data_IF_582422479284
#
_entry.id   IF_582422479284
#
_cell.length_a   1.000
_cell.length_b   1.000
_cell.length_c   1.000
_cell.angle_alpha   90.00
_cell.angle_beta   90.00
_cell.angle_gamma   90.00
#
_symmetry.space_group_name_H-M   'P 1'
#
loop_
_entity.id
_entity.type
_entity.pdbx_description
1 polymer ?
#
# COMPACT_ATOMS: atom_id res chain seq x y z
N UNK A 1 -20.89 11.34 27.08
CA UNK A 1 -19.59 10.18 28.09
C UNK A 1 -19.89 8.27 27.86
N UNK A 2 -18.32 8.33 28.05
CA UNK A 2 -18.04 6.78 27.59
C UNK A 2 -18.71 5.71 28.46
N UNK A 3 -18.96 4.81 27.44
CA UNK A 3 -19.09 3.75 27.88
C UNK A 3 -18.76 2.89 29.21
N UNK A 4 -17.31 2.96 29.39
CA UNK A 4 -16.54 2.64 30.10
C UNK A 4 -16.21 3.16 31.25
N UNK A 5 -16.62 4.54 31.22
CA UNK A 5 -16.25 5.61 32.42
C UNK A 5 -17.76 5.49 33.17
N UNK A 6 -19.08 5.24 32.98
CA UNK A 6 -20.37 5.30 33.06
C UNK A 6 -19.99 3.21 33.83
N UNK A 7 -19.66 3.00 33.04
CA UNK A 7 -19.64 1.35 34.02
C UNK A 7 -18.38 1.39 35.42
N UNK A 8 -18.05 2.51 35.68
CA UNK A 8 -16.95 2.48 36.68
C UNK A 8 -17.60 2.60 37.76
N UNK A 9 -18.60 3.85 37.37
CA UNK A 9 -19.36 4.42 38.45
C UNK A 9 -20.29 3.66 39.28
N UNK A 10 -21.43 2.92 37.62
CA UNK A 10 -22.45 1.96 38.06
C UNK A 10 -21.83 0.47 39.16
N UNK A 11 -20.94 0.08 38.70
CA UNK A 11 -20.57 -0.93 39.19
C UNK A 11 -19.17 -0.79 40.21
N UNK A 12 -19.50 0.33 41.17
CA UNK A 12 -18.66 0.83 42.35
C UNK A 12 -17.32 0.15 42.04
N UNK A 13 -16.36 0.44 40.93
CA UNK A 13 -15.00 0.03 40.33
C UNK A 13 -14.16 1.71 40.75
N UNK A 14 -13.17 0.77 41.29
CA UNK A 14 -11.85 1.92 41.12
C UNK A 14 -11.17 2.48 39.72
N UNK A 15 -11.26 1.26 38.89
CA UNK A 15 -10.96 1.99 37.30
C UNK A 15 -11.68 0.64 36.41
N UNK A 16 -11.35 1.43 35.40
CA UNK A 16 -12.38 0.47 33.94
C UNK A 16 -11.91 -1.16 34.24
N UNK A 17 -10.68 -1.27 34.25
CA UNK A 17 -10.21 -2.76 34.01
C UNK A 17 -10.52 -3.47 35.60
N UNK A 18 -11.45 -3.14 36.28
CA UNK A 18 -12.02 -4.00 37.21
C UNK A 18 -13.67 -4.02 37.04
N UNK A 19 -13.67 -3.47 35.99
CA UNK A 19 -15.27 -3.91 35.89
C UNK A 19 -15.62 -5.41 34.63
N UNK A 20 -16.76 -5.96 35.07
CA UNK A 20 -17.19 -6.96 33.95
C UNK A 20 -16.98 -6.66 32.86
N UNK A 21 -16.65 -5.55 31.93
CA UNK A 21 -15.94 -5.22 30.82
C UNK A 21 -14.80 -5.89 30.76
N UNK A 22 -13.64 -5.64 31.33
CA UNK A 22 -11.92 -6.05 31.25
C UNK A 22 -11.72 -6.98 32.44
N UNK A 23 -12.69 -6.85 33.39
CA UNK A 23 -11.76 -7.81 34.17
C UNK A 23 -11.79 -9.41 33.66
N UNK A 24 -12.34 -9.97 33.07
CA UNK A 24 -11.92 -11.34 32.43
C UNK A 24 -11.17 -11.36 31.24
N UNK A 25 -10.81 -10.09 30.31
CA UNK A 25 -9.43 -10.07 29.46
C UNK A 25 -8.15 -9.97 30.79
N UNK A 26 -8.04 -9.24 31.96
CA UNK A 26 -7.25 -9.12 32.63
C UNK A 26 -6.79 -10.53 33.67
N UNK A 27 -8.50 -10.76 33.87
CA UNK A 27 -7.44 -12.07 34.50
C UNK A 27 -7.30 -13.43 33.26
N UNK A 28 -7.18 -13.38 32.45
CA UNK A 28 -6.77 -14.05 31.55
C UNK A 28 -4.90 -13.88 31.55
N UNK A 29 -4.47 -12.12 31.15
CA UNK A 29 -3.67 -12.19 31.11
C UNK A 29 -2.95 -12.60 32.42
N UNK A 30 -3.32 -12.51 34.26
CA UNK A 30 -3.07 -12.94 34.94
C UNK A 30 -2.31 -14.20 35.12
N UNK A 31 -3.29 -14.76 34.35
CA UNK A 31 -3.26 -16.41 34.51
C UNK A 31 -2.30 -16.68 33.06
N UNK A 32 -2.58 -16.30 31.99
CA UNK A 32 -1.06 -16.41 31.77
C UNK A 32 0.23 -16.35 31.57
N UNK A 33 0.31 -14.98 32.45
CA UNK A 33 1.48 -14.74 33.17
C UNK A 33 2.07 -15.43 34.51
N UNK A 34 1.16 -15.59 34.98
CA UNK A 34 1.13 -15.81 36.13
C UNK A 34 1.55 -14.79 37.62
N UNK A 35 1.27 -13.60 37.25
CA UNK A 35 0.86 -12.52 37.93
C UNK A 35 0.27 -11.99 38.59
N UNK A 36 -0.49 -11.38 39.38
CA UNK A 36 -1.51 -10.98 39.74
C UNK A 36 -2.01 -8.89 39.92
N UNK A 37 -2.60 -8.75 39.61
CA UNK A 37 -3.15 -7.59 39.40
C UNK A 37 -3.62 -7.09 40.94
N UNK A 38 -2.62 -5.74 41.00
CA UNK A 38 -3.25 -5.13 42.33
C UNK A 38 -2.30 -5.19 43.36
N UNK A 39 -0.67 -6.44 42.80
CA UNK A 39 0.06 -6.38 43.86
C UNK A 39 1.33 -5.25 43.54
N UNK A 40 1.55 -4.73 42.30
CA UNK A 40 2.42 -3.14 42.06
C UNK A 40 2.36 -2.63 40.93
N UNK A 41 2.41 -1.17 40.93
CA UNK A 41 2.07 -0.26 39.51
C UNK A 41 2.47 -0.61 38.62
N UNK A 42 3.68 -1.14 38.39
CA UNK A 42 4.45 -1.93 37.43
C UNK A 42 4.23 -2.93 36.32
N UNK A 43 3.64 -4.28 37.30
CA UNK A 43 2.71 -5.32 36.98
C UNK A 43 1.41 -4.81 36.81
N UNK A 44 0.84 -4.19 37.11
CA UNK A 44 -0.57 -3.43 36.80
C UNK A 44 -0.62 -2.35 35.23
N UNK A 45 0.69 -1.86 35.21
CA UNK A 45 0.56 -1.24 34.11
C UNK A 45 0.46 -2.22 33.06
N UNK A 46 1.57 -3.01 32.84
CA UNK A 46 1.69 -4.16 31.64
C UNK A 46 0.43 -4.76 31.66
N UNK A 47 0.03 -5.45 32.32
CA UNK A 47 -1.52 -6.12 32.57
C UNK A 47 -2.75 -5.34 31.82
N UNK A 48 -2.34 -4.62 32.26
CA UNK A 48 -3.84 -3.49 31.51
C UNK A 48 -3.07 -2.87 30.51
N UNK A 49 -2.54 -2.83 29.16
CA UNK A 49 -1.59 -2.53 28.37
C UNK A 49 -1.78 -3.67 27.31
N UNK A 50 -1.27 -4.79 28.26
CA UNK A 50 -1.84 -6.03 27.27
C UNK A 50 -3.17 -6.76 27.15
N UNK A 51 -4.33 -6.00 28.26
CA UNK A 51 -5.45 -6.25 28.27
C UNK A 51 -5.93 -5.66 27.07
N UNK A 52 -5.80 -4.45 27.24
CA UNK A 52 -6.25 -3.20 26.10
C UNK A 52 -6.21 -3.50 24.87
N UNK A 53 -4.28 -3.59 24.38
CA UNK A 53 -4.21 -3.86 23.52
C UNK A 53 -4.72 -5.03 22.79
N UNK A 54 -4.86 -6.08 23.27
CA UNK A 54 -5.48 -7.15 22.86
C UNK A 54 -7.17 -6.98 22.69
N UNK A 55 -7.50 -6.29 23.82
CA UNK A 55 -9.14 -6.38 22.92
C UNK A 55 -9.07 -5.01 21.66
N UNK A 56 -8.01 -4.20 21.34
CA UNK A 56 -7.83 -3.45 20.10
C UNK A 56 -7.42 -3.94 18.59
N UNK A 57 -6.50 -4.92 19.08
CA UNK A 57 -5.82 -5.81 17.75
C UNK A 57 -6.99 -6.65 17.65
N UNK A 58 -8.02 -7.08 18.37
CA UNK A 58 -9.26 -8.00 18.10
C UNK A 58 -10.13 -7.90 17.34
N UNK A 59 -10.53 -6.29 17.43
CA UNK A 59 -11.22 -5.69 16.89
C UNK A 59 -11.03 -4.93 15.90
N UNK A 60 -9.91 -4.47 15.81
CA UNK A 60 -9.08 -3.67 14.68
C UNK A 60 -9.15 -4.71 13.03
N UNK A 61 -8.92 -6.21 13.37
CA UNK A 61 -8.68 -7.47 12.46
C UNK A 61 -10.06 -7.93 12.40
N UNK A 62 -10.85 -7.92 13.57
CA UNK A 62 -12.25 -8.53 13.25
C UNK A 62 -12.84 -7.38 12.12
N UNK A 63 -12.72 -5.95 12.06
CA UNK A 63 -13.56 -5.17 11.21
C UNK A 63 -12.35 -5.04 10.10
N UNK A 64 -11.44 -6.11 9.38
CA UNK A 64 -11.12 -5.96 8.15
C UNK A 64 -9.65 -5.29 7.84
N UNK A 65 -8.97 -4.44 9.00
CA UNK A 65 -8.34 -3.88 9.23
C UNK A 65 -6.70 -4.71 8.87
N UNK A 66 -5.83 -5.03 8.37
CA UNK A 66 -4.27 -5.90 7.72
C UNK A 66 -3.52 -4.67 8.16
N UNK A 67 -2.70 -5.68 8.88
CA UNK A 67 -1.01 -5.34 9.21
C UNK A 67 -0.32 -4.15 8.06
N UNK A 68 0.08 -3.18 7.89
CA UNK A 68 0.49 -2.62 7.11
C UNK A 68 1.73 -1.59 7.26
N UNK A 69 2.44 -0.97 6.73
CA UNK A 69 3.82 0.43 6.92
C UNK A 69 2.60 1.66 7.25
N UNK A 70 1.63 1.86 6.72
CA UNK A 70 0.63 2.73 7.01
C UNK A 70 -0.79 2.92 7.69
N UNK A 71 -1.40 4.28 7.76
CA UNK A 71 -2.32 4.55 8.24
C UNK A 71 -3.14 3.27 9.28
N UNK A 72 -4.41 2.77 9.04
CA UNK A 72 -4.70 2.25 10.43
C UNK A 72 -3.99 0.35 10.34
N UNK A 73 -3.35 -0.16 9.09
CA UNK A 73 -2.41 -1.27 9.17
C UNK A 73 -1.55 -1.27 10.16
N UNK A 74 -0.33 0.25 10.09
CA UNK A 74 0.70 0.46 10.91
C UNK A 74 -0.06 0.48 12.36
N UNK A 75 -1.33 1.19 12.69
CA UNK A 75 -2.02 0.97 14.07
C UNK A 75 -1.84 -0.11 14.94
N UNK A 76 -2.75 -1.52 13.97
CA UNK A 76 -2.75 -2.45 13.95
C UNK A 76 -1.00 -3.10 14.64
N UNK A 77 -0.14 -2.33 14.05
CA UNK A 77 1.23 -3.14 14.07
C UNK A 77 1.75 -2.81 15.81
N UNK A 78 1.57 -1.64 15.76
CA UNK A 78 1.98 -0.49 17.37
C UNK A 78 1.40 -1.04 18.14
N UNK A 79 0.18 -1.52 17.96
CA UNK A 79 -0.98 -1.73 19.22
C UNK A 79 -0.28 -3.72 19.70
N UNK A 80 -0.41 -4.32 18.27
CA UNK A 80 0.44 -5.64 18.27
C UNK A 80 1.37 -5.86 18.91
N UNK A 81 2.92 -5.09 18.95
CA UNK A 81 4.01 -5.50 18.91
C UNK A 81 4.32 -4.71 21.10
N UNK A 82 3.60 -3.26 21.02
CA UNK A 82 3.46 -3.17 22.04
C UNK A 82 2.97 -4.05 23.07
N UNK A 83 1.64 -4.98 22.56
CA UNK A 83 1.35 -5.67 23.40
C UNK A 83 2.54 -6.77 23.72
N UNK A 84 2.67 -7.34 22.78
CA UNK A 84 4.02 -8.49 23.08
C UNK A 84 5.52 -8.06 23.91
N UNK A 85 5.91 -6.67 23.62
CA UNK A 85 6.46 -5.86 24.63
C UNK A 85 6.19 -5.97 26.02
N UNK A 86 5.25 -5.69 26.27
CA UNK A 86 4.61 -5.69 27.87
C UNK A 86 4.33 -7.13 28.27
N UNK A 87 3.58 -8.05 27.39
CA UNK A 87 3.81 -9.67 27.61
C UNK A 87 5.04 -10.12 28.74
N UNK A 88 6.60 -9.76 27.30
CA UNK A 88 7.38 -10.22 27.74
C UNK A 88 8.05 -9.54 29.09
N UNK A 89 7.61 -8.49 29.17
CA UNK A 89 7.49 -7.79 30.83
C UNK A 89 7.01 -8.51 32.18
N UNK A 90 6.16 -9.06 31.41
CA UNK A 90 4.98 -9.75 32.22
C UNK A 90 5.77 -11.18 32.59
N UNK A 91 6.83 -12.00 31.89
CA UNK A 91 7.52 -13.18 31.70
C UNK A 91 6.92 -14.01 30.85
N UNK A 92 6.08 -13.31 29.92
CA UNK A 92 5.37 -14.00 28.36
C UNK A 92 6.51 -14.68 27.87
N UNK A 93 7.16 -15.77 27.36
CA UNK A 93 8.00 -15.64 26.57
C UNK A 93 7.23 -16.45 25.04
N UNK A 94 6.62 -17.03 25.28
CA UNK A 94 5.98 -17.61 24.08
C UNK A 94 4.38 -16.81 23.54
N UNK A 95 4.39 -16.98 22.58
CA UNK A 95 3.24 -16.65 21.83
C UNK A 95 1.86 -16.28 22.51
N UNK A 96 1.05 -15.50 23.28
CA UNK A 96 -0.05 -15.73 24.28
C UNK A 96 -1.19 -14.49 24.02
N UNK A 97 -1.11 -13.94 22.27
CA UNK A 97 -1.84 -13.13 21.90
C UNK A 97 -3.23 -13.79 21.46
N UNK A 98 -3.03 -14.70 20.50
CA UNK A 98 -4.07 -15.95 20.36
C UNK A 98 -4.87 -16.04 21.51
N UNK A 99 -4.38 -16.62 22.73
CA UNK A 99 -5.06 -16.97 23.80
C UNK A 99 -5.89 -15.57 24.12
N UNK A 100 -5.12 -14.57 24.35
CA UNK A 100 -5.59 -13.07 24.82
C UNK A 100 -7.30 -12.47 23.86
N UNK A 101 -6.71 -12.92 22.49
CA UNK A 101 -7.61 -12.28 21.93
C UNK A 101 -9.40 -13.37 21.71
N UNK A 102 -8.90 -15.00 21.87
CA UNK A 102 -9.80 -15.66 22.82
C UNK A 102 -10.87 -15.26 23.71
N UNK A 103 -10.20 -14.81 24.73
CA UNK A 103 -10.76 -14.16 25.89
C UNK A 103 -11.94 -13.03 25.34
N UNK A 104 -10.60 -12.08 24.63
CA UNK A 104 -11.77 -10.74 23.67
C UNK A 104 -13.09 -11.46 23.76
N UNK A 105 -13.11 -12.17 22.06
CA UNK A 105 -13.91 -13.11 21.71
C UNK A 105 -14.87 -13.70 22.42
N UNK A 106 -14.76 -14.14 23.05
CA UNK A 106 -15.56 -14.91 24.17
C UNK A 106 -16.09 -13.69 25.06
N UNK A 107 -15.94 -12.84 26.01
CA UNK A 107 -16.49 -11.56 26.79
C UNK A 107 -17.24 -11.17 25.71
N UNK A 108 -16.86 -10.78 24.36
CA UNK A 108 -17.63 -9.62 23.91
C UNK A 108 -18.42 -9.90 22.55
N UNK A 109 -18.22 -11.10 21.97
CA UNK A 109 -19.01 -11.71 21.07
C UNK A 109 -20.67 -12.07 20.94
N UNK A 110 -20.66 -11.63 22.43
CA UNK A 110 -22.97 -11.67 22.31
C UNK A 110 -22.93 -10.77 21.81
N UNK A 111 -22.49 -9.36 22.02
CA UNK A 111 -22.93 -8.05 21.52
C UNK A 111 -22.37 -7.69 20.31
N UNK A 112 -20.98 -8.15 19.79
CA UNK A 112 -20.06 -8.26 18.51
C UNK A 112 -20.26 -9.72 17.98
N UNK A 113 -21.15 -10.00 17.20
CA UNK A 113 -21.01 -11.44 16.24
C UNK A 113 -20.38 -11.36 15.33
N UNK A 114 -19.94 -10.38 14.31
CA UNK A 114 -18.54 -10.59 13.91
C UNK A 114 -17.37 -11.02 14.53
N UNK A 115 -17.42 -10.42 15.08
CA UNK A 115 -16.12 -11.25 15.95
C UNK A 115 -16.00 -12.31 16.16
N UNK A 116 -17.22 -13.36 16.32
CA UNK A 116 -17.40 -14.77 16.14
C UNK A 116 -17.45 -15.12 15.17
N UNK A 117 -17.90 -14.30 13.99
CA UNK A 117 -17.94 -14.48 12.79
C UNK A 117 -16.58 -15.06 12.07
N UNK A 118 -15.54 -13.72 12.24
CA UNK A 118 -14.39 -13.66 11.81
C UNK A 118 -13.27 -14.32 12.63
N UNK A 119 -13.53 -14.89 13.76
CA UNK A 119 -12.49 -15.56 14.72
C UNK A 119 -11.33 -16.37 14.05
N UNK A 120 -11.81 -17.71 13.33
CA UNK A 120 -10.45 -18.23 12.48
C UNK A 120 -9.20 -17.18 11.79
N UNK A 121 -10.32 -16.17 11.24
CA UNK A 121 -9.21 -15.28 10.38
C UNK A 121 -8.77 -13.75 11.38
N UNK A 122 -9.07 -13.51 12.67
CA UNK A 122 -8.39 -12.85 13.16
C UNK A 122 -7.34 -13.75 13.95
N UNK A 123 -7.45 -15.16 14.82
CA UNK A 123 -6.97 -15.75 15.55
C UNK A 123 -5.57 -16.20 14.73
N UNK A 124 -5.77 -16.60 13.10
CA UNK A 124 -4.22 -16.82 12.21
C UNK A 124 -3.70 -15.48 12.18
N UNK A 125 -4.59 -14.53 11.79
CA UNK A 125 -4.05 -13.35 11.10
C UNK A 125 -2.65 -12.63 12.96
N UNK A 126 -2.87 -12.63 13.78
CA UNK A 126 -2.32 -12.51 14.89
C UNK A 126 -1.68 -13.10 15.45
N UNK A 127 -1.40 -14.68 15.30
CA UNK A 127 -0.65 -15.62 15.89
C UNK A 127 0.96 -15.86 14.09
N UNK A 128 0.24 -15.01 13.14
CA UNK A 128 1.52 -14.59 11.80
C UNK A 128 2.24 -13.82 12.93
N UNK A 129 1.91 -12.39 13.20
CA UNK A 129 1.77 -11.62 13.36
C UNK A 129 3.64 -11.22 14.52
N UNK A 130 2.35 -11.92 15.59
CA UNK A 130 3.11 -12.24 17.01
C UNK A 130 4.21 -13.12 16.13
N UNK A 131 4.15 -14.29 16.05
CA UNK A 131 5.48 -14.76 15.63
C UNK A 131 6.61 -14.28 15.14
N UNK A 132 5.97 -13.64 13.35
CA UNK A 132 6.95 -12.84 12.84
C UNK A 132 7.89 -11.50 14.14
N UNK A 133 6.90 -10.86 14.43
CA UNK A 133 7.75 -9.75 15.87
C UNK A 133 8.54 -10.11 16.89
N UNK A 134 7.86 -11.68 17.03
CA UNK A 134 9.00 -12.42 18.69
C UNK A 134 10.55 -12.46 18.20
N UNK A 135 10.55 -13.12 16.75
CA UNK A 135 11.78 -12.91 16.41
C UNK A 135 12.89 -11.37 16.18
N UNK A 136 12.07 -10.92 15.65
CA UNK A 136 12.78 -9.28 15.68
C UNK A 136 12.99 -8.58 16.98
N UNK A 137 11.86 -8.61 17.35
CA UNK A 137 11.76 -8.44 19.39
C UNK A 137 13.44 -9.05 19.85
N UNK A 138 13.45 -10.01 20.05
CA UNK A 138 14.76 -10.89 20.77
C UNK A 138 16.00 -9.67 20.26
N UNK A 139 16.04 -9.95 18.97
CA UNK A 139 16.87 -9.15 18.46
C UNK A 139 17.00 -7.78 18.81
N UNK A 140 16.07 -7.26 18.59
CA UNK A 140 16.16 -5.94 18.85
C UNK A 140 16.17 -5.18 20.00
N UNK A 141 15.73 -6.10 21.16
CA UNK A 141 15.98 -5.45 22.74
C UNK A 141 17.76 -6.11 22.79
N UNK A 142 18.26 -7.08 22.40
CA UNK A 142 20.10 -6.99 22.59
C UNK A 142 20.62 -5.87 22.15
N UNK A 143 20.12 -5.32 20.69
CA UNK A 143 21.08 -4.35 20.24
C UNK A 143 20.46 -3.10 20.92
N UNK A 144 19.37 -3.04 21.15
CA UNK A 144 18.97 -1.52 22.14
C UNK A 144 19.72 -1.68 23.03
N UNK A 145 20.17 -2.86 24.14
CA UNK A 145 20.74 -2.48 25.72
C UNK A 145 22.23 -2.23 25.19
N UNK A 146 23.13 -2.89 23.76
CA UNK A 146 23.93 -2.34 23.57
C UNK A 146 24.08 -0.89 22.69
N UNK A 147 23.28 -0.34 22.22
CA UNK A 147 23.52 1.37 22.18
C UNK A 147 22.84 2.01 23.34
N UNK A 148 21.98 1.60 24.09
CA UNK A 148 22.10 2.34 25.82
C UNK A 148 23.49 1.88 25.97
N UNK A 149 24.07 1.53 25.98
CA UNK A 149 25.50 1.16 26.92
C UNK A 149 26.50 1.76 26.03
N UNK A 150 26.37 2.25 24.95
CA UNK A 150 27.50 3.34 24.23
C UNK A 150 26.62 4.49 24.16
N UNK A 151 25.57 4.77 24.45
CA UNK A 151 24.86 6.16 24.72
C UNK A 151 25.48 7.09 25.30
N UNK A 152 26.46 8.06 25.57
CA UNK A 152 27.02 9.03 26.21
C UNK A 152 26.52 10.29 26.14
N UNK A 153 25.70 10.41 26.67
CA UNK A 153 24.58 12.29 27.13
C UNK A 153 23.38 11.75 26.87
N UNK A 154 22.71 10.78 27.25
CA UNK A 154 21.01 10.99 27.63
C UNK A 154 20.68 10.48 26.32
N UNK A 155 20.65 10.87 25.00
CA UNK A 155 20.34 10.64 23.86
C UNK A 155 20.57 9.85 22.82
N UNK A 156 19.85 8.93 22.55
CA UNK A 156 20.24 7.88 21.66
C UNK A 156 20.10 8.60 20.00
N UNK A 157 20.81 8.58 19.27
CA UNK A 157 21.06 9.21 17.83
C UNK A 157 19.81 8.93 16.86
N UNK A 158 19.47 9.38 16.06
CA UNK A 158 18.64 9.32 14.99
C UNK A 158 19.03 8.43 13.69
N UNK A 159 20.71 8.25 14.13
CA UNK A 159 21.11 6.90 12.86
C UNK A 159 21.08 6.06 13.69
N UNK A 160 21.28 5.52 15.26
CA UNK A 160 20.80 4.74 15.59
C UNK A 160 19.50 4.13 15.42
N UNK A 161 18.48 5.16 15.96
CA UNK A 161 17.15 4.29 15.72
C UNK A 161 16.81 4.16 14.13
N UNK A 162 17.61 4.61 13.56
CA UNK A 162 16.77 4.53 12.21
C UNK A 162 17.74 3.08 11.96
N UNK A 163 18.65 2.91 12.33
CA UNK A 163 19.62 1.28 12.00
C UNK A 163 18.43 0.38 13.02
N UNK A 164 17.83 0.33 14.04
CA UNK A 164 16.92 -0.43 14.46
C UNK A 164 16.17 -0.79 13.60
N UNK A 165 15.76 0.62 13.00
CA UNK A 165 13.96 0.18 12.58
C UNK A 165 14.21 -0.52 10.79
N UNK A 166 15.46 0.27 10.06
CA UNK A 166 15.60 -0.56 9.36
C UNK A 166 16.38 -1.33 8.63
N UNK A 167 17.17 -1.73 9.45
CA UNK A 167 17.98 -2.99 9.71
C UNK A 167 17.22 -4.19 10.43
N UNK A 168 17.03 -3.75 11.15
CA UNK A 168 16.34 -4.94 12.23
C UNK A 168 15.18 -4.93 12.35
N UNK A 169 13.99 -4.43 11.50
CA UNK A 169 12.68 -4.13 11.55
C UNK A 169 12.32 -3.69 13.17
N UNK A 170 13.10 -3.28 14.15
CA UNK A 170 12.56 -2.28 15.49
C UNK A 170 11.90 -1.37 15.67
N UNK A 171 10.80 -1.52 16.04
CA UNK A 171 10.04 0.14 15.61
C UNK A 171 10.72 1.39 16.70
N UNK A 172 10.89 2.04 15.75
CA UNK A 172 10.98 3.86 16.53
C UNK A 172 10.37 4.29 18.01
N UNK A 173 8.68 3.38 17.85
CA UNK A 173 7.76 4.09 19.00
C UNK A 173 8.74 3.02 20.39
N UNK A 174 9.01 1.99 20.13
CA UNK A 174 9.26 0.93 20.80
C UNK A 174 10.63 1.55 21.94
N UNK A 175 11.50 1.85 20.48
CA UNK A 175 13.28 2.53 21.14
C UNK A 175 12.41 3.71 21.98
N UNK A 176 12.23 4.58 21.81
CA UNK A 176 11.42 5.38 22.54
C UNK A 176 10.81 5.42 23.82
N UNK A 177 9.86 4.32 23.75
CA UNK A 177 9.36 3.76 25.06
C UNK A 177 10.24 3.05 25.87
N UNK A 178 11.28 2.19 25.45
CA UNK A 178 12.38 1.51 26.29
C UNK A 178 13.04 2.71 26.83
N UNK A 179 13.82 3.52 25.69
CA UNK A 179 14.29 4.50 26.21
C UNK A 179 14.26 5.49 27.24
N UNK A 180 12.80 6.13 27.07
CA UNK A 180 12.24 6.67 28.47
C UNK A 180 12.40 6.09 29.69
N UNK A 181 12.10 4.81 29.88
CA UNK A 181 12.67 3.96 31.06
C UNK A 181 13.99 3.74 31.87
N UNK A 182 14.60 3.84 30.94
CA UNK A 182 16.12 4.22 31.51
C UNK A 182 17.18 5.09 31.29
N UNK A 183 16.06 6.31 31.32
CA UNK A 183 16.54 8.33 31.96
C UNK A 183 16.55 8.59 30.00
N UNK A 184 16.43 8.22 28.93
CA UNK A 184 17.02 8.60 27.65
C UNK A 184 16.37 9.02 26.96
N UNK A 185 16.57 9.76 25.97
CA UNK A 185 15.36 10.08 25.00
C UNK A 185 15.99 9.71 23.58
N UNK A 186 15.55 9.72 22.66
CA UNK A 186 15.51 9.21 21.36
C UNK A 186 15.40 10.87 19.97
N UNK A 187 16.51 11.16 19.20
CA UNK A 187 16.54 11.81 18.34
C UNK A 187 15.90 11.29 17.48
N UNK A 188 14.35 12.08 17.18
CA UNK A 188 13.33 11.73 16.45
C UNK A 188 13.65 12.60 15.13
N UNK A 189 14.28 13.88 14.98
CA UNK A 189 13.81 14.41 13.92
C UNK A 189 15.45 14.34 13.02
N UNK A 190 16.16 13.50 14.13
CA UNK A 190 17.61 13.09 13.35
C UNK A 190 16.85 11.62 12.29
N UNK A 191 16.34 10.40 13.06
CA UNK A 191 15.66 10.25 12.29
C UNK A 191 14.74 9.90 10.85
N UNK A 192 13.91 11.10 11.18
CA UNK A 192 13.12 11.55 10.00
C UNK A 192 13.97 11.59 8.74
N UNK A 193 15.18 12.84 9.26
CA UNK A 193 15.68 12.79 8.39
C UNK A 193 16.84 11.77 7.78
N UNK A 194 17.32 10.72 8.39
CA UNK A 194 17.38 9.54 7.36
C UNK A 194 16.50 8.80 6.99
N UNK A 195 15.23 8.40 7.11
CA UNK A 195 13.63 8.13 6.17
C UNK A 195 13.65 8.73 5.17
N UNK A 196 13.85 10.52 4.89
CA UNK A 196 13.83 11.17 3.47
C UNK A 196 14.93 10.57 2.93
N UNK A 197 16.51 10.76 3.09
CA UNK A 197 17.49 10.18 2.65
C UNK A 197 17.13 8.77 2.48
N UNK A 198 16.62 8.03 2.62
CA UNK A 198 16.31 6.36 2.16
C UNK A 198 15.24 6.62 0.98
N UNK A 199 13.98 7.49 1.23
CA UNK A 199 13.40 7.70 0.24
C UNK A 199 13.75 8.42 -1.27
N UNK A 200 14.54 9.33 -0.95
CA UNK A 200 15.36 10.03 -1.82
C UNK A 200 16.08 9.76 -2.72
N UNK A 201 16.86 8.15 -2.47
CA UNK A 201 18.00 7.56 -2.58
C UNK A 201 16.68 6.03 -3.76
N UNK A 202 15.54 6.04 -3.12
CA UNK A 202 14.70 4.77 -3.73
C UNK A 202 14.54 5.64 -5.35
N UNK A 203 13.96 7.30 -4.79
CA UNK A 203 13.63 7.78 -6.30
C UNK A 203 14.92 7.95 -7.42
N UNK A 204 15.85 8.00 -6.93
CA UNK A 204 17.04 8.32 -7.93
C UNK A 204 17.56 7.29 -8.40
N UNK A 205 17.01 6.41 -8.16
CA UNK A 205 17.42 4.34 -9.08
C UNK A 205 16.36 4.54 -10.34
N UNK A 206 15.46 5.44 -10.56
CA UNK A 206 14.93 5.27 -12.00
C UNK A 206 15.12 6.36 -12.72
N UNK A 207 16.51 5.73 -13.81
CA UNK A 207 17.02 6.79 -14.86
C UNK A 207 15.65 7.42 -15.57
N UNK A 208 15.63 8.65 -16.16
CA UNK A 208 14.87 9.61 -17.45
C UNK A 208 13.20 8.91 -17.34
N UNK A 209 13.00 9.22 -16.26
CA UNK A 209 11.10 9.59 -16.54
C UNK A 209 11.15 11.21 -16.66
N UNK A 210 10.45 11.71 -17.30
CA UNK A 210 9.85 13.78 -16.68
C UNK A 210 9.15 12.96 -15.56
N UNK A 211 9.96 13.73 -14.11
CA UNK A 211 9.51 13.39 -12.93
C UNK A 211 8.10 14.28 -12.38
N UNK A 212 7.07 13.78 -11.41
CA UNK A 212 5.80 14.46 -11.14
C UNK A 212 5.90 15.55 -10.91
N UNK A 213 7.33 16.29 -10.77
CA UNK A 213 7.92 17.81 -10.77
C UNK A 213 7.67 18.35 -12.04
N UNK A 214 8.55 17.90 -12.71
CA UNK A 214 8.53 18.32 -14.20
C UNK A 214 7.83 17.88 -14.81
N UNK A 215 6.59 17.57 -14.72
CA UNK A 215 4.85 16.92 -15.62
C UNK A 215 4.44 18.29 -15.12
N UNK A 216 4.58 18.96 -13.53
CA UNK A 216 3.86 19.73 -13.18
C UNK A 216 4.19 21.20 -13.77
N UNK A 217 5.39 21.52 -14.14
CA UNK A 217 5.85 22.40 -14.35
C UNK A 217 5.75 22.53 -16.07
N UNK A 218 5.97 21.47 -16.59
CA UNK A 218 5.28 21.20 -18.00
C UNK A 218 3.47 21.97 -18.04
N UNK A 219 2.94 21.37 -17.19
CA UNK A 219 1.33 21.78 -17.14
C UNK A 219 1.38 23.23 -17.15
N UNK A 220 2.50 23.78 -16.49
CA UNK A 220 2.15 25.66 -16.37
C UNK A 220 2.62 25.89 -17.75
N UNK A 221 3.37 25.50 -18.56
CA UNK A 221 3.89 26.32 -19.24
C UNK A 221 2.99 25.82 -20.87
N UNK A 222 2.27 24.74 -20.71
CA UNK A 222 1.14 24.26 -22.02
C UNK A 222 0.28 25.49 -22.31
N UNK A 223 0.06 25.85 -23.39
CA UNK A 223 0.08 26.95 -24.39
C UNK A 223 -2.50 26.40 -24.34
N UNK A 224 -2.02 25.03 -24.57
CA UNK A 224 -3.36 24.33 -25.13
C UNK A 224 -3.38 23.20 -23.73
N UNK A 225 -4.43 23.94 -22.51
CA UNK A 225 -4.39 22.49 -21.44
C UNK A 225 -5.95 21.61 -21.39
N UNK A 226 -6.40 21.27 -23.06
CA UNK A 226 -8.04 20.82 -23.48
C UNK A 226 -7.51 19.67 -22.94
N UNK A 227 -8.20 18.50 -22.36
CA UNK A 227 -8.26 17.17 -22.31
C UNK A 227 -7.88 16.28 -23.78
N UNK A 228 -7.28 15.71 -23.80
CA UNK A 228 -6.44 14.88 -25.15
C UNK A 228 -7.93 14.06 -25.42
N UNK A 229 -8.83 14.14 -26.62
CA UNK A 229 -9.88 13.20 -26.81
C UNK A 229 -9.05 11.69 -27.35
N UNK A 230 -9.22 10.83 -26.96
CA UNK A 230 -8.52 9.13 -26.39
C UNK A 230 -9.54 8.42 -27.16
N UNK A 231 -9.38 8.18 -28.75
CA UNK A 231 -9.96 7.20 -29.91
C UNK A 231 -8.96 5.67 -29.87
N UNK A 232 -8.30 5.59 -28.95
CA UNK A 232 -7.07 4.49 -29.09
C UNK A 232 -8.11 2.86 -28.69
N UNK A 233 -9.25 2.95 -28.19
CA UNK A 233 -10.70 2.19 -28.00
C UNK A 233 -10.75 0.99 -29.59
N UNK A 234 -11.12 2.06 -30.57
CA UNK A 234 -11.61 1.57 -31.88
C UNK A 234 -10.19 1.88 -32.93
N UNK A 235 -9.54 2.60 -32.66
CA UNK A 235 -8.40 3.24 -33.80
C UNK A 235 -7.12 2.93 -33.15
N UNK A 236 -6.42 2.17 -34.31
CA UNK A 236 -5.10 2.14 -34.43
C UNK A 236 -4.42 3.72 -34.51
N UNK A 237 -4.51 4.03 -35.59
CA UNK A 237 -4.35 5.29 -36.41
C UNK A 237 -5.41 6.30 -36.63
N UNK A 238 -4.84 7.39 -36.32
CA UNK A 238 -5.90 9.00 -36.01
C UNK A 238 -4.94 10.02 -36.93
N UNK A 239 -5.44 10.44 -37.66
CA UNK A 239 -5.20 12.10 -37.83
C UNK A 239 -5.18 12.93 -36.79
N UNK A 240 -4.85 13.58 -37.06
CA UNK A 240 -4.62 14.89 -35.53
C UNK A 240 -3.95 16.03 -35.68
N UNK A 241 -3.72 17.06 -35.02
CA UNK A 241 -3.16 18.33 -35.04
C UNK A 241 -1.77 18.52 -33.75
N UNK A 242 -1.08 18.58 -33.91
CA UNK A 242 -0.12 19.09 -32.93
C UNK A 242 -0.18 20.58 -32.17
N UNK A 243 -0.60 20.28 -30.80
CA UNK A 243 -1.21 21.65 -30.20
C UNK A 243 -0.11 22.28 -29.48
N UNK A 244 0.46 21.26 -28.78
CA UNK A 244 1.54 21.75 -27.98
C UNK A 244 3.21 20.76 -28.32
N UNK A 245 4.27 21.25 -27.94
CA UNK A 245 5.57 20.77 -28.22
C UNK A 245 6.07 21.33 -26.77
N UNK A 246 7.38 20.27 -26.19
CA UNK A 246 7.22 20.61 -24.85
C UNK A 246 8.62 19.53 -24.49
N UNK A 247 9.86 20.60 -24.42
CA UNK A 247 11.31 20.13 -24.19
C UNK A 247 11.62 20.66 -22.55
N UNK A 248 12.50 19.87 -22.24
CA UNK A 248 13.18 20.53 -21.19
C UNK A 248 13.28 22.03 -20.64
N UNK A 249 13.81 22.85 -21.88
CA UNK A 249 13.78 24.09 -21.87
C UNK A 249 11.96 25.13 -21.12
N UNK A 250 11.09 24.21 -21.65
CA UNK A 250 9.87 24.18 -21.61
C UNK A 250 9.23 24.31 -23.35
N UNK A 251 8.41 25.51 -23.80
CA UNK A 251 7.03 25.10 -24.50
C UNK A 251 7.70 25.49 -26.20
N UNK A 252 7.70 24.70 -27.05
CA UNK A 252 8.61 25.48 -28.40
C UNK A 252 7.85 25.26 -29.34
N UNK A 253 7.73 26.21 -30.33
CA UNK A 253 7.34 26.00 -31.46
C UNK A 253 7.29 24.88 -32.62
N UNK A 254 8.84 24.14 -32.12
CA UNK A 254 8.99 23.34 -33.82
C UNK A 254 10.70 22.84 -33.02
N UNK A 255 10.27 21.59 -33.16
CA UNK A 255 11.60 20.54 -32.85
C UNK A 255 12.10 20.30 -34.46
N UNK A 256 13.65 19.77 -33.76
CA UNK A 256 14.55 18.99 -35.20
C UNK A 256 14.77 17.12 -34.93
N UNK A 257 15.74 17.30 -35.85
CA UNK A 257 16.04 15.64 -35.64
C UNK A 257 17.19 15.58 -34.44
N UNK A 258 16.62 14.62 -33.90
CA UNK A 258 17.63 14.48 -32.86
C UNK A 258 17.03 14.88 -31.48
N UNK A 259 16.15 16.22 -31.47
CA UNK A 259 15.46 16.47 -30.05
C UNK A 259 14.27 15.43 -29.42
N UNK A 260 14.83 15.18 -28.51
CA UNK A 260 14.00 15.03 -27.31
C UNK A 260 12.76 15.69 -27.03
N UNK A 261 11.73 15.40 -27.05
CA UNK A 261 10.32 15.89 -26.89
C UNK A 261 8.86 15.31 -25.87
N UNK A 262 8.15 16.26 -25.46
CA UNK A 262 6.72 15.57 -25.48
C UNK A 262 5.87 16.45 -26.28
N UNK A 263 5.22 15.90 -26.94
CA UNK A 263 3.98 16.34 -27.77
C UNK A 263 2.77 16.29 -27.03
N UNK A 264 2.05 17.22 -27.45
CA UNK A 264 0.32 16.95 -27.21
C UNK A 264 -0.45 17.02 -28.81
N UNK A 265 -1.35 16.17 -28.77
CA UNK A 265 -2.35 15.83 -29.62
C UNK A 265 -3.41 16.19 -29.43
N UNK A 266 -4.78 17.05 -30.48
CA UNK A 266 -6.10 17.10 -29.98
C UNK A 266 -6.39 15.76 -29.90
N UNK A 267 -6.68 14.82 -30.98
CA UNK A 267 -7.28 13.55 -30.79
C UNK A 267 -5.59 12.56 -31.20
N UNK A 268 -5.97 11.35 -29.79
CA UNK A 268 -4.84 10.07 -30.10
C UNK A 268 -5.53 9.40 -29.57
N UNK A 269 -4.80 7.98 -30.68
CA UNK A 269 -5.30 6.99 -30.59
C UNK A 269 -4.23 5.81 -29.41
N UNK A 270 -3.17 6.46 -28.98
CA UNK A 270 -2.16 6.07 -27.46
C UNK A 270 -3.07 6.11 -26.45
N UNK A 271 -3.07 5.10 -25.64
CA UNK A 271 -3.53 4.97 -24.36
C UNK A 271 -2.51 5.56 -23.22
N UNK A 272 -2.96 6.43 -22.20
CA UNK A 272 -2.07 7.37 -21.29
C UNK A 272 -1.43 6.11 -20.49
N UNK A 273 -0.31 5.95 -19.89
CA UNK A 273 -0.34 5.22 -18.20
C UNK A 273 -0.93 5.40 -17.55
N UNK A 274 -1.79 4.21 -16.98
CA UNK A 274 -2.25 4.63 -16.05
C UNK A 274 -2.90 3.24 -15.50
N UNK A 275 -3.44 3.13 -14.17
CA UNK A 275 -4.22 1.97 -13.55
C UNK A 275 -3.22 0.75 -13.34
N UNK A 276 -1.81 1.30 -13.39
CA UNK A 276 -0.54 -0.34 -13.89
C UNK A 276 -0.72 -0.27 -14.99
N UNK A 277 -0.56 -0.11 -16.05
CA UNK A 277 -0.83 -0.40 -17.65
C UNK A 277 -0.17 1.05 -17.92
N UNK A 278 1.20 0.23 -18.51
CA UNK A 278 2.30 1.25 -19.85
C UNK A 278 1.93 1.88 -20.87
N UNK A 279 2.19 2.87 -20.49
CA UNK A 279 1.58 3.84 -21.92
C UNK A 279 2.02 2.99 -23.39
N UNK A 280 1.35 3.48 -24.21
CA UNK A 280 1.26 2.84 -25.87
C UNK A 280 2.85 3.92 -26.37
N UNK A 281 3.68 3.27 -27.13
CA UNK A 281 4.62 3.75 -28.22
C UNK A 281 4.13 3.27 -29.69
N UNK A 282 5.34 4.24 -30.71
CA UNK A 282 4.25 3.89 -31.77
C UNK A 282 4.86 5.16 -32.27
N UNK A 283 4.55 5.83 -33.30
CA UNK A 283 5.29 6.81 -34.29
C UNK A 283 3.70 8.22 -34.50
N UNK A 284 4.67 9.52 -34.39
CA UNK A 284 3.69 10.55 -35.26
C UNK A 284 4.45 10.99 -36.11
N UNK A 285 3.65 11.06 -37.28
CA UNK A 285 3.99 11.27 -38.73
C UNK A 285 3.56 12.68 -39.49
N UNK A 286 4.32 13.57 -39.42
CA UNK A 286 3.92 14.52 -40.41
C UNK A 286 4.31 14.96 -41.55
N UNK A 287 3.84 15.58 -42.68
CA UNK A 287 4.59 15.85 -44.01
C UNK A 287 5.98 16.25 -44.01
N UNK A 288 6.63 16.62 -42.78
CA UNK A 288 7.89 17.40 -42.42
C UNK A 288 8.76 16.44 -41.69
N UNK A 289 8.38 15.19 -40.92
CA UNK A 289 9.07 15.07 -40.16
C UNK A 289 8.19 13.61 -39.64
N UNK A 290 9.22 12.84 -38.76
CA UNK A 290 8.36 11.65 -37.93
C UNK A 290 9.08 11.48 -36.41
N UNK A 291 8.42 11.27 -35.63
CA UNK A 291 8.35 11.28 -34.02
C UNK A 291 8.17 10.11 -33.82
N UNK A 292 9.08 9.24 -33.13
CA UNK A 292 9.55 8.02 -32.34
C UNK A 292 8.59 8.55 -30.93
N UNK A 293 7.55 7.72 -30.51
CA UNK A 293 7.09 7.77 -28.84
C UNK A 293 7.53 6.27 -28.49
N UNK A 294 7.92 6.94 -27.13
CA UNK A 294 9.05 5.85 -26.61
C UNK A 294 7.86 5.48 -24.94
N UNK A 295 6.92 6.57 -24.39
CA UNK A 295 5.75 6.28 -23.49
C UNK A 295 4.77 7.56 -23.71
N UNK A 296 3.61 7.30 -23.42
CA UNK A 296 2.22 8.16 -23.48
C UNK A 296 1.99 8.23 -21.86
N UNK A 297 1.84 9.70 -21.45
CA UNK A 297 1.77 9.46 -20.21
C UNK A 297 0.36 10.46 -20.10
N UNK A 298 0.00 10.24 -18.78
CA UNK A 298 -1.44 10.92 -18.54
C UNK A 298 -1.74 12.21 -17.25
N UNK A 299 -2.17 12.95 -17.52
CA UNK A 299 -1.19 13.98 -16.71
C UNK A 299 -3.13 14.50 -16.01
N UNK A 300 -2.56 15.00 -14.68
CA UNK A 300 -3.92 15.59 -13.80
C UNK A 300 -4.86 15.89 -14.36
N UNK A 301 -5.04 17.33 -15.55
CA UNK A 301 -6.25 17.78 -16.04
C UNK A 301 -6.68 17.13 -17.47
N UNK A 302 -5.95 15.75 -17.99
CA UNK A 302 -6.77 14.63 -18.72
C UNK A 302 -5.38 15.29 -20.01
N UNK A 303 -4.70 15.95 -20.28
CA UNK A 303 -3.39 15.49 -21.48
C UNK A 303 -2.99 14.86 -21.49
N UNK A 304 -2.81 13.76 -22.66
CA UNK A 304 -2.15 12.91 -22.85
C UNK A 304 -0.37 13.61 -23.55
N UNK A 305 0.63 13.09 -22.78
CA UNK A 305 1.61 13.77 -22.91
C UNK A 305 2.55 12.28 -24.00
N UNK A 306 3.07 12.41 -25.33
CA UNK A 306 3.78 11.39 -26.28
C UNK A 306 4.97 12.08 -25.65
N UNK A 307 5.76 10.67 -25.18
CA UNK A 307 7.14 11.46 -24.68
C UNK A 307 7.96 10.67 -26.23
N UNK A 308 8.77 11.34 -26.50
CA UNK A 308 9.51 10.69 -27.62
C UNK A 308 11.17 11.36 -28.35
N UNK A 309 11.50 11.17 -29.29
CA UNK A 309 12.49 11.62 -29.89
C UNK A 309 11.91 11.63 -31.37
N UNK A 310 12.04 13.28 -32.50
CA UNK A 310 12.25 13.24 -33.84
C UNK A 310 13.12 12.43 -34.25
N UNK A 311 12.74 11.19 -35.48
CA UNK A 311 13.20 10.44 -35.66
C UNK A 311 14.28 10.77 -37.22
N UNK A 312 13.86 11.71 -37.60
CA UNK A 312 14.00 12.57 -38.86
C UNK A 312 13.16 13.88 -39.19
N UNK A 313 13.77 14.86 -39.82
CA UNK A 313 12.72 16.05 -40.28
C UNK A 313 12.74 16.98 -39.19
N UNK A 314 11.55 17.67 -39.40
CA UNK A 314 11.17 18.67 -38.38
C UNK A 314 9.42 18.82 -37.98
N UNK A 315 9.36 18.88 -36.84
CA UNK A 315 8.04 18.91 -36.25
C UNK A 315 7.19 20.47 -35.45
N UNK A 316 6.25 20.94 -36.24
CA UNK A 316 5.60 22.46 -35.89
C UNK A 316 4.33 22.29 -34.84
N UNK A 317 3.79 23.32 -34.10
CA UNK A 317 3.14 23.33 -33.18
C UNK A 317 1.50 23.72 -34.80
N UNK A 318 0.95 23.69 -34.86
CA UNK A 318 -0.62 22.99 -35.90
C UNK A 318 -0.31 22.57 -36.62
N UNK A 319 0.22 21.79 -37.02
CA UNK A 319 0.92 20.86 -37.82
C UNK A 319 -0.26 19.71 -37.85
N UNK A 320 -0.48 19.41 -39.23
CA UNK A 320 -1.34 18.15 -39.29
C UNK A 320 -0.93 16.87 -39.06
N UNK A 321 -0.97 15.74 -38.60
CA UNK A 321 0.08 14.90 -38.01
C UNK A 321 -0.97 13.81 -38.43
N UNK A 322 -0.19 12.79 -38.39
CA UNK A 322 -0.81 10.81 -38.38
C UNK A 322 0.02 9.54 -37.20
N UNK A 323 -1.00 9.70 -36.20
CA UNK A 323 -0.84 9.07 -34.99
C UNK A 323 -0.52 7.90 -35.20
N UNK A 324 0.23 6.84 -35.00
CA UNK A 324 -0.02 5.24 -35.26
C UNK A 324 0.87 4.87 -34.04
N UNK A 325 -0.29 3.93 -33.61
CA UNK A 325 0.31 3.23 -32.12
C UNK A 325 0.83 1.76 -32.62
N UNK A 326 1.99 1.18 -31.80
CA UNK A 326 2.74 -0.24 -31.94
C UNK A 326 1.05 -1.48 -31.84
N UNK A 327 0.57 -1.62 -32.60
CA UNK A 327 -0.93 -2.67 -32.70
C UNK A 327 -0.32 -4.12 -31.89
N UNK A 328 0.94 -4.70 -31.96
CA UNK A 328 1.06 -5.86 -31.50
C UNK A 328 1.28 -5.78 -30.06
N UNK A 329 2.30 -4.49 -29.69
CA UNK A 329 2.48 -4.05 -28.22
C UNK A 329 1.24 -3.61 -27.54
N UNK A 330 0.56 -3.49 -27.82
CA UNK A 330 -0.97 -2.79 -27.74
C UNK A 330 -1.57 -4.08 -27.65
N UNK A 331 -1.35 -5.22 -28.17
CA UNK A 331 -2.17 -6.45 -28.05
C UNK A 331 -1.92 -7.35 -26.87
N UNK A 332 -0.46 -7.06 -26.41
CA UNK A 332 0.03 -8.12 -25.73
C UNK A 332 -0.25 -6.90 -24.22
N UNK A 333 -0.22 -6.01 -24.26
CA UNK A 333 -0.68 -5.25 -22.83
C UNK A 333 -1.99 -5.50 -22.43
N UNK A 334 -2.70 -5.77 -24.04
CA UNK A 334 -4.41 -5.85 -23.55
C UNK A 334 -4.78 -7.67 -22.70
N UNK A 335 -3.55 -8.38 -23.75
CA UNK A 335 -3.38 -9.56 -23.10
C UNK A 335 -3.36 -9.77 -21.24
N UNK A 336 -2.53 -9.03 -21.00
CA UNK A 336 -1.54 -8.59 -20.09
C UNK A 336 -2.58 -8.42 -18.73
N UNK A 337 -3.15 -7.41 -18.86
CA UNK A 337 -4.45 -6.50 -18.54
C UNK A 337 -5.41 -7.42 -18.00
N UNK A 338 -6.10 -8.53 -19.21
CA UNK A 338 -7.26 -8.73 -19.38
C UNK A 338 -6.82 -10.25 -18.26
N UNK A 339 -6.10 -11.01 -18.71
CA UNK A 339 -5.30 -11.62 -17.39
C UNK A 339 -5.03 -11.02 -15.92
N UNK A 340 -4.67 -9.76 -15.57
CA UNK A 340 -4.60 -8.90 -14.53
C UNK A 340 -6.55 -9.37 -13.92
N UNK A 341 -7.18 -9.06 -14.38
CA UNK A 341 -8.54 -8.82 -13.83
C UNK A 341 -9.09 -10.95 -13.80
N UNK A 342 -8.70 -11.23 -14.11
CA UNK A 342 -8.44 -13.14 -14.78
C UNK A 342 -8.30 -13.42 -13.20
N UNK A 343 -6.90 -13.05 -13.11
CA UNK A 343 -6.15 -13.42 -11.94
C UNK A 343 -6.47 -12.99 -10.78
N UNK A 344 -7.41 -11.75 -10.72
CA UNK A 344 -7.85 -10.86 -9.34
C UNK A 344 -8.81 -12.08 -8.52
N UNK A 345 -9.76 -12.26 -10.17
CA UNK A 345 -11.11 -13.10 -9.33
C UNK A 345 -10.93 -14.68 -9.12
N UNK A 346 -9.32 -15.12 -9.77
CA UNK A 346 -8.81 -16.32 -9.38
C UNK A 346 -8.32 -16.70 -8.02
N UNK A 347 -7.74 -15.24 -7.54
CA UNK A 347 -7.49 -15.19 -6.12
C UNK A 347 -8.41 -15.33 -5.34
N UNK A 348 -9.43 -14.32 -5.54
CA UNK A 348 -9.96 -14.37 -4.36
C UNK A 348 -11.10 -15.80 -4.11
N UNK A 349 -11.46 -16.37 -5.42
CA UNK A 349 -11.61 -18.19 -5.44
C UNK A 349 -11.36 -18.64 -4.55
N UNK A 350 -9.91 -18.86 -5.08
CA UNK A 350 -9.53 -19.56 -3.84
C UNK A 350 -8.63 -18.93 -2.65
N UNK A 351 -7.95 -18.42 -2.46
CA UNK A 351 -7.94 -17.73 -1.37
C UNK A 351 -8.66 -16.96 -0.45
N UNK A 352 -10.17 -16.28 -0.91
CA UNK A 352 -11.15 -15.93 -0.16
C UNK A 352 -11.25 -14.75 -0.28
N UNK A 353 -12.66 -14.10 0.05
CA UNK A 353 -13.02 -12.52 -0.44
C UNK A 353 -12.14 -11.49 0.08
N UNK A 354 -11.27 -11.25 0.69
CA UNK A 354 -10.54 -10.43 1.70
C UNK A 354 -9.48 -10.41 0.79
N UNK A 355 -8.70 -10.95 -0.46
CA UNK A 355 -8.09 -10.51 -1.05
C UNK A 355 -7.89 -9.32 -1.78
N UNK A 356 -7.29 -8.30 -1.21
CA UNK A 356 -7.22 -6.89 -2.06
C UNK A 356 -6.06 -6.85 -2.61
N UNK A 357 -6.13 -5.93 -4.32
CA UNK A 357 -4.78 -5.11 -4.77
C UNK A 357 -4.77 -4.64 -4.39
N UNK A 358 -3.06 -4.49 -3.97
CA UNK A 358 -1.95 -3.40 -3.69
C UNK A 358 -1.17 -2.79 -4.80
N UNK A 359 -1.35 -3.24 -5.68
CA UNK A 359 -0.58 -2.67 -7.02
C UNK A 359 -0.54 -3.69 -7.95
N UNK A 360 -0.62 -2.84 -9.05
CA UNK A 360 -0.53 -3.71 -10.01
C UNK A 360 0.53 -2.91 -11.39
N UNK A 361 1.66 -3.81 -11.97
CA UNK A 361 2.40 -3.64 -13.61
C UNK A 361 1.86 -4.16 -14.77
N UNK A 362 0.80 -3.36 -15.67
CA UNK A 362 1.16 -4.44 -16.94
C UNK A 362 1.65 -3.94 -17.66
N UNK A 363 2.86 -4.33 -18.39
CA UNK A 363 3.87 -4.38 -19.83
C UNK A 363 3.35 -5.68 -20.56
N UNK A 364 4.11 -5.62 -21.95
CA UNK A 364 3.85 -6.35 -22.84
C UNK A 364 4.16 -7.52 -22.69
N UNK A 365 5.69 -7.40 -22.03
CA UNK A 365 6.22 -9.32 -21.05
C UNK A 365 5.83 -9.58 -20.59
N UNK A 366 5.19 -8.77 -18.87
CA UNK A 366 4.67 -9.71 -18.15
C UNK A 366 3.56 -8.80 -17.28
N UNK A 367 2.67 -9.54 -16.81
CA UNK A 367 1.82 -9.12 -15.56
C UNK A 367 2.77 -8.88 -14.09
N UNK A 368 2.12 -8.26 -13.24
CA UNK A 368 2.61 -7.75 -12.11
C UNK A 368 1.59 -7.98 -11.29
N UNK A 369 1.02 -8.55 -10.06
CA UNK A 369 0.03 -8.15 -8.86
C UNK A 369 0.17 -8.62 -7.87
N UNK A 370 0.31 -7.35 -6.95
CA UNK A 370 0.71 -7.09 -5.68
C UNK A 370 -0.32 -7.66 -4.93
N UNK A 371 -1.19 -8.42 -4.02
CA UNK A 371 -2.54 -8.74 -3.66
C UNK A 371 -2.11 -9.13 -1.56
N UNK A 372 -3.20 -8.60 -1.03
CA UNK A 372 -2.88 -8.53 0.37
C UNK A 372 -3.56 -10.19 0.97
N UNK A 373 -2.39 -10.95 1.52
CA UNK A 373 -2.73 -12.18 2.29
C UNK A 373 -1.30 -12.60 3.05
N UNK A 374 -2.26 -13.56 3.89
CA UNK A 374 -1.29 -13.39 5.26
C UNK A 374 -0.07 -14.30 5.20
N UNK A 375 -0.22 -15.04 3.99
CA UNK A 375 1.05 -16.23 4.52
C UNK A 375 1.34 -16.08 3.29
N UNK A 376 2.74 -16.88 2.50
CA UNK A 376 2.99 -17.16 1.33
C UNK A 376 2.25 -18.56 0.79
N UNK A 377 1.36 -17.91 -0.54
CA UNK A 377 0.66 -19.29 -1.16
C UNK A 377 1.20 -20.76 -1.09
N UNK A 378 0.55 -21.63 -0.87
CA UNK A 378 1.47 -23.06 -1.03
C UNK A 378 1.00 -23.62 -2.16
N UNK A 379 2.24 -24.33 -3.05
CA UNK A 379 1.93 -24.76 -4.28
C UNK A 379 0.98 -25.54 -4.92
N UNK A 380 -0.29 -26.11 -4.25
CA UNK A 380 -1.53 -26.27 -4.72
C UNK A 380 -2.16 -25.18 -4.81
N UNK A 381 -2.28 -24.11 -3.75
CA UNK A 381 -3.08 -22.90 -4.11
C UNK A 381 -2.62 -22.06 -5.31
N UNK A 382 -1.71 -21.69 -5.50
CA UNK A 382 -0.74 -21.54 -6.70
C UNK A 382 -1.38 -21.81 -7.65
N UNK A 383 -1.62 -23.47 -8.06
CA UNK A 383 -1.63 -24.52 -9.28
C UNK A 383 -3.33 -24.71 -9.38
N UNK A 384 -4.21 -24.45 -8.53
CA UNK A 384 -5.29 -24.33 -8.29
C UNK A 384 -5.61 -22.49 -8.80
N UNK A 385 -4.92 -21.74 -8.80
CA UNK A 385 -5.14 -20.10 -9.22
C UNK A 385 -4.65 -20.03 -10.93
N UNK A 386 -3.29 -20.86 -11.18
CA UNK A 386 -3.40 -20.87 -12.48
C UNK A 386 -4.24 -22.00 -13.17
N UNK A 387 -4.67 -23.32 -12.70
CA UNK A 387 -5.86 -23.78 -13.54
C UNK A 387 -7.27 -23.09 -13.52
N UNK A 388 -7.84 -21.92 -12.82
CA UNK A 388 -8.51 -21.29 -12.85
C UNK A 388 -8.08 -19.92 -14.01
N UNK A 389 -7.50 -19.83 -14.05
CA UNK A 389 -7.00 -18.32 -14.86
C UNK A 389 -7.11 -19.01 -16.46
N UNK A 390 -6.45 -19.87 -16.38
CA UNK A 390 -6.34 -21.38 -17.62
C UNK A 390 -7.80 -21.74 -18.22
N UNK A 391 -8.93 -22.07 -17.39
CA UNK A 391 -9.96 -22.15 -17.77
C UNK A 391 -10.75 -20.77 -17.98
N UNK A 392 -10.78 -20.33 -17.12
CA UNK A 392 -11.34 -18.84 -17.90
C UNK A 392 -11.14 -18.06 -19.12
N UNK A 393 -9.64 -18.48 -19.24
CA UNK A 393 -9.09 -18.06 -21.06
C UNK A 393 -9.34 -19.16 -22.06
N UNK A 394 -9.63 -20.28 -21.84
CA UNK A 394 -9.86 -21.00 -22.46
C UNK A 394 -11.47 -20.90 -23.12
N UNK A 395 -12.71 -20.70 -22.14
CA UNK A 395 -13.80 -20.36 -22.19
C UNK A 395 -14.12 -19.41 -23.52
N UNK A 396 -12.92 -18.27 -23.27
CA UNK A 396 -13.51 -17.13 -24.30
C UNK A 396 -14.82 -16.15 -23.89
N UNK A 397 -14.55 -16.11 -22.72
CA UNK A 397 -15.73 -15.41 -22.18
C UNK A 397 -15.42 -13.88 -22.88
N UNK A 398 -17.00 -13.38 -23.08
CA UNK A 398 -17.07 -11.91 -23.69
C UNK A 398 -16.54 -10.67 -23.19
N UNK A 399 -15.83 -10.07 -23.29
CA UNK A 399 -15.24 -8.95 -22.55
C UNK A 399 -15.73 -7.44 -23.24
N UNK A 400 -16.46 -6.74 -21.94
CA UNK A 400 -17.13 -5.44 -22.74
C UNK A 400 -16.90 -4.58 -21.73
N UNK A 401 -16.98 -2.89 -22.11
CA UNK A 401 -16.71 -1.69 -21.18
C UNK A 401 -18.52 -1.35 -22.06
N UNK A 402 -18.29 -0.14 -20.57
CA UNK A 402 -19.63 0.39 -20.32
C UNK A 402 -19.51 1.56 -19.39
N UNK A 403 -19.92 2.89 -20.02
CA UNK A 403 -19.49 4.11 -19.01
C UNK A 403 -21.00 4.40 -18.43
N UNK A 404 -21.41 3.88 -16.97
CA UNK A 404 -22.41 4.26 -16.42
C UNK A 404 -22.35 5.28 -14.85
N UNK A 405 -22.92 5.66 -14.48
CA UNK A 405 -22.94 6.12 -13.04
C UNK A 405 -22.97 5.14 -11.93
N UNK A 406 -21.60 5.51 -11.23
CA UNK A 406 -21.13 5.18 -10.15
C UNK A 406 -22.28 4.10 -9.41
N UNK A 407 -23.24 4.34 -8.99
CA UNK A 407 -24.18 3.73 -8.10
C UNK A 407 -24.70 2.43 -8.45
N UNK A 408 -25.04 3.05 -9.81
CA UNK A 408 -25.35 2.01 -10.99
C UNK A 408 -24.49 0.55 -10.97
N UNK A 409 -23.03 0.93 -11.38
CA UNK A 409 -22.00 0.11 -11.61
C UNK A 409 -21.96 -0.97 -10.53
N UNK A 410 -22.03 -0.16 -8.71
CA UNK A 410 -22.04 -0.76 -7.37
C UNK A 410 -23.21 -2.08 -7.60
N UNK A 411 -24.12 -1.55 -7.74
CA UNK A 411 -25.35 -2.43 -7.60
C UNK A 411 -25.45 -4.02 -8.68
N UNK A 412 -24.63 -3.49 -10.19
CA UNK A 412 -23.97 -4.64 -11.07
C UNK A 412 -23.21 -5.85 -10.26
N UNK A 413 -22.58 -5.35 -9.05
CA UNK A 413 -21.51 -6.04 -8.70
C UNK A 413 -19.95 -5.67 -8.88
N UNK A 414 -19.76 -4.53 -9.56
CA UNK A 414 -18.39 -4.10 -10.52
C UNK A 414 -17.75 -3.90 -9.11
N UNK A 415 -16.36 -4.55 -8.79
CA UNK A 415 -15.47 -4.29 -7.32
C UNK A 415 -14.82 -3.10 -7.49
N UNK A 416 -15.20 -2.33 -6.60
CA UNK A 416 -14.65 -1.42 -6.54
C UNK A 416 -13.14 -0.89 -6.21
N UNK A 417 -12.47 -0.27 -7.21
CA UNK A 417 -10.87 -0.28 -6.49
C UNK A 417 -10.26 0.43 -5.88
N UNK A 418 -11.13 1.44 -5.38
CA UNK A 418 -10.47 2.41 -4.67
C UNK A 418 -12.01 3.21 -4.05
N UNK A 419 -12.26 2.92 -2.83
CA UNK A 419 -12.76 4.23 -2.03
C UNK A 419 -12.18 5.29 -1.88
N UNK A 420 -12.97 6.51 -2.57
CA UNK A 420 -12.56 7.37 -2.36
C UNK A 420 -12.45 8.29 -0.76
#
# INVERSE_FOLDING_TARGET
MGLERLTILMQSKKNVYETDIFAPIVEKACLLSGRKYGCDAATDRALRIVSEHSRGITFLIADGVIPDKAGRGYVLRRLLRRAVLFGRRLGLERPFLVDMAGAVINRMSGIYPELKKRQTYVLEMIASEEARFSETLATGLELLEEIVRQTKGGRISGQDAFKLYDTYGFPVEMTTEIAAEKGLSVDLDGFESEMEIQRTKARSSRKFSFDAAATAEAVKNMRHAEKTCFVGYELAIQKSTIKDILTEGGTVDSIEEGDEASIVLDESPFYAEMGGQVGDTGEIITDAGRFEVKNTLHLPNGVFLHQGRVINGCLKISEAATAHINEERRRDIARNHTATHILQTALREVLGEQVQQRGSVVTPDRLRFDFSHLKPMSKDEMRRVEEFVNDKIRRNLPVYAEEMPYRHALEEGVTAFREK
#
